data_IF_129296127192
#
_entry.id   IF_129296127192
#
_cell.length_a   1.000
_cell.length_b   1.000
_cell.length_c   1.000
_cell.angle_alpha   90.00
_cell.angle_beta   90.00
_cell.angle_gamma   90.00
#
_symmetry.space_group_name_H-M   'P 1'
#
loop_
_entity.id
_entity.type
_entity.pdbx_description
1 polymer ?
#
# COMPACT_ATOMS: atom_id res chain seq x y z
N UNK A 1 -25.17 52.15 -16.21
CA UNK A 1 -24.47 51.70 -15.07
C UNK A 1 -25.55 50.54 -14.93
N UNK A 2 -24.57 49.53 -14.95
CA UNK A 2 -24.86 48.39 -14.50
C UNK A 2 -24.32 48.06 -14.14
N UNK A 3 -24.63 47.35 -12.19
CA UNK A 3 -23.88 46.64 -10.99
C UNK A 3 -22.99 45.22 -12.03
N UNK A 4 -21.83 44.89 -11.27
CA UNK A 4 -21.32 43.56 -11.51
C UNK A 4 -21.70 43.21 -10.30
N UNK A 5 -22.18 41.86 -10.71
CA UNK A 5 -22.10 40.72 -9.40
C UNK A 5 -20.82 39.78 -8.89
N UNK A 6 -20.29 40.10 -7.64
CA UNK A 6 -19.22 39.32 -7.45
C UNK A 6 -19.47 37.81 -6.82
N UNK A 7 -20.05 37.50 -7.42
CA UNK A 7 -20.43 35.87 -6.78
C UNK A 7 -19.79 34.82 -7.93
N UNK A 8 -18.72 35.27 -8.89
CA UNK A 8 -18.41 34.21 -10.14
C UNK A 8 -17.05 33.98 -9.29
N UNK A 9 -15.91 34.16 -8.61
CA UNK A 9 -14.52 33.85 -8.12
C UNK A 9 -14.17 32.58 -7.23
N UNK A 10 -14.94 31.69 -6.70
CA UNK A 10 -15.00 30.88 -5.89
C UNK A 10 -15.16 29.53 -6.60
N UNK A 11 -14.62 28.85 -7.96
CA UNK A 11 -14.88 27.58 -7.97
C UNK A 11 -13.79 27.59 -9.38
N UNK A 12 -12.53 27.75 -8.72
CA UNK A 12 -11.30 27.43 -9.63
C UNK A 12 -10.33 27.04 -8.73
N UNK A 13 -10.11 26.25 -7.36
CA UNK A 13 -9.34 25.51 -7.09
C UNK A 13 -9.68 24.30 -6.39
N UNK A 14 -9.98 23.25 -7.06
CA UNK A 14 -10.12 21.94 -6.71
C UNK A 14 -9.35 21.00 -7.84
N UNK A 15 -8.31 21.30 -7.71
CA UNK A 15 -7.26 20.11 -8.91
C UNK A 15 -6.27 19.86 -8.78
N UNK A 16 -5.21 19.95 -7.75
CA UNK A 16 -3.84 20.11 -7.77
C UNK A 16 -3.27 18.76 -7.51
N UNK A 17 -3.64 17.72 -7.88
CA UNK A 17 -3.37 16.08 -7.94
C UNK A 17 -2.99 15.54 -9.62
N UNK A 18 -3.48 16.33 -10.76
CA UNK A 18 -2.94 16.05 -11.97
C UNK A 18 -1.15 16.07 -12.26
N UNK A 19 -0.91 14.65 -12.23
CA UNK A 19 0.23 15.47 -12.57
C UNK A 19 0.74 15.63 -14.35
N UNK A 20 1.54 16.38 -14.45
CA UNK A 20 1.66 17.28 -16.04
C UNK A 20 1.08 16.19 -17.28
N UNK A 21 0.16 16.50 -17.53
CA UNK A 21 -0.71 15.48 -18.75
C UNK A 21 0.59 15.09 -19.84
N UNK A 22 1.01 14.38 -19.92
CA UNK A 22 1.99 14.03 -21.10
C UNK A 22 1.23 14.21 -22.16
N UNK A 23 1.37 14.96 -23.02
CA UNK A 23 1.64 14.91 -24.71
C UNK A 23 1.18 13.71 -24.76
N UNK A 24 0.01 13.30 -25.41
CA UNK A 24 -1.10 11.97 -26.25
C UNK A 24 0.14 11.47 -26.81
N UNK A 25 1.03 10.45 -26.51
CA UNK A 25 1.74 10.03 -27.66
C UNK A 25 0.59 9.02 -28.83
N UNK A 26 0.82 9.49 -30.00
CA UNK A 26 -0.19 8.75 -30.66
C UNK A 26 0.16 7.09 -30.79
N UNK A 27 -1.02 7.26 -30.11
CA UNK A 27 -0.92 5.33 -29.86
C UNK A 27 -1.75 4.98 -31.32
N UNK A 28 -0.58 4.07 -31.92
CA UNK A 28 -1.03 2.94 -32.97
C UNK A 28 -1.99 2.00 -32.48
N UNK A 29 -2.91 2.11 -33.36
CA UNK A 29 -4.73 1.16 -32.98
C UNK A 29 -3.83 0.10 -32.56
N UNK A 30 -4.10 -0.26 -31.52
CA UNK A 30 -3.72 -1.79 -30.41
C UNK A 30 -4.77 -2.16 -31.38
N UNK A 31 -4.40 -3.49 -32.08
CA UNK A 31 -5.40 -4.75 -32.70
C UNK A 31 -6.61 -4.86 -31.21
N UNK A 32 -7.27 -4.71 -31.29
CA UNK A 32 -8.75 -5.08 -30.57
C UNK A 32 -8.55 -6.46 -30.07
N UNK A 33 -7.65 -7.93 -29.38
CA UNK A 33 -7.81 -9.26 -29.60
C UNK A 33 -8.60 -8.92 -28.73
N UNK A 34 -9.88 -10.01 -29.41
CA UNK A 34 -11.46 -9.69 -28.99
C UNK A 34 -11.27 -10.96 -27.57
N UNK A 35 -11.86 -10.74 -26.81
CA UNK A 35 -11.69 -11.13 -25.17
C UNK A 35 -11.56 -12.64 -25.54
N UNK A 36 -12.80 -13.20 -26.72
CA UNK A 36 -12.35 -14.95 -26.96
C UNK A 36 -11.22 -15.36 -27.16
N UNK A 37 -10.07 -14.43 -27.57
CA UNK A 37 -8.68 -14.86 -27.89
C UNK A 37 -7.29 -14.75 -26.94
N UNK A 38 -8.15 -13.81 -25.96
CA UNK A 38 -7.26 -13.25 -25.14
C UNK A 38 -7.64 -14.91 -23.87
N UNK A 39 -9.00 -14.89 -23.47
CA UNK A 39 -9.28 -15.79 -22.79
C UNK A 39 -8.52 -17.85 -23.00
N UNK A 40 -8.33 -17.35 -24.65
CA UNK A 40 -7.64 -18.78 -24.70
C UNK A 40 -6.15 -18.97 -24.36
N UNK A 41 -5.56 -17.92 -24.25
CA UNK A 41 -4.42 -17.78 -23.90
C UNK A 41 -3.60 -17.34 -22.04
N UNK A 42 -4.52 -17.38 -21.55
CA UNK A 42 -4.81 -17.06 -19.87
C UNK A 42 -4.55 -18.31 -19.63
N UNK A 43 -3.52 -18.51 -18.88
CA UNK A 43 -2.65 -19.96 -18.01
C UNK A 43 -3.92 -19.81 -16.93
N UNK A 44 -5.21 -20.56 -17.06
CA UNK A 44 -5.52 -20.94 -15.07
C UNK A 44 -4.90 -21.94 -14.68
N UNK A 45 -4.06 -22.07 -13.50
CA UNK A 45 -4.24 -22.79 -12.61
C UNK A 45 -4.80 -23.25 -11.71
N UNK A 46 -5.04 -24.56 -11.88
CA UNK A 46 -5.81 -24.90 -11.05
C UNK A 46 -5.96 -25.10 -9.22
N UNK A 47 -7.26 -24.83 -8.41
CA UNK A 47 -6.85 -24.74 -7.17
C UNK A 47 -6.73 -26.14 -6.70
N UNK A 48 -5.73 -26.00 -6.08
CA UNK A 48 -5.73 -27.39 -4.31
C UNK A 48 -6.60 -27.42 -4.05
N UNK A 49 -7.17 -28.87 -3.65
CA UNK A 49 -8.20 -28.76 -3.04
C UNK A 49 -8.10 -28.58 -1.61
N UNK A 50 -8.62 -27.99 -0.88
CA UNK A 50 -8.66 -28.19 1.02
C UNK A 50 -8.28 -28.91 1.18
N UNK A 51 -7.46 -29.30 2.21
CA UNK A 51 -6.67 -30.39 2.64
C UNK A 51 -8.08 -30.51 3.58
N UNK A 52 -8.34 -31.51 3.70
CA UNK A 52 -9.00 -32.14 4.85
C UNK A 52 -8.41 -32.21 6.38
N UNK A 53 -8.32 -31.17 6.84
CA UNK A 53 -7.52 -30.77 8.16
C UNK A 53 -8.92 -31.11 9.23
N UNK A 54 -8.75 -31.97 10.03
CA UNK A 54 -8.62 -32.02 11.89
C UNK A 54 -9.02 -30.36 12.68
N UNK A 55 -8.39 -29.49 12.04
CA UNK A 55 -8.34 -28.28 11.93
C UNK A 55 -7.96 -27.40 10.64
N UNK A 56 -8.70 -26.73 10.09
CA UNK A 56 -8.45 -26.07 8.98
C UNK A 56 -7.73 -24.78 9.43
N UNK A 57 -6.95 -24.54 8.77
CA UNK A 57 -5.49 -23.17 8.75
C UNK A 57 -6.74 -21.62 9.09
N UNK A 58 -6.14 -20.69 9.73
CA UNK A 58 -7.16 -19.53 9.41
C UNK A 58 -6.96 -19.30 8.34
N UNK A 59 -8.69 -18.35 8.02
CA UNK A 59 -8.44 -17.59 6.63
C UNK A 59 -7.75 -16.75 6.59
N UNK A 60 -7.56 -15.73 5.23
CA UNK A 60 -6.85 -14.92 4.78
C UNK A 60 -7.56 -14.76 4.02
N UNK A 61 -8.34 -13.10 3.91
CA UNK A 61 -8.58 -12.35 3.05
C UNK A 61 -7.86 -11.97 2.26
N UNK A 62 -7.84 -11.72 0.72
CA UNK A 62 -6.67 -10.77 -0.03
C UNK A 62 -7.71 -10.08 -0.26
N UNK A 63 -7.31 -8.47 0.24
CA UNK A 63 -7.74 -7.66 -0.38
C UNK A 63 -6.96 -7.07 -1.57
N UNK A 64 -7.46 -7.07 -3.10
CA UNK A 64 -7.01 -6.88 -4.55
C UNK A 64 -7.54 -5.78 -4.98
N UNK A 65 -6.81 -4.70 -4.99
CA UNK A 65 -7.56 -3.59 -5.74
C UNK A 65 -7.06 -3.57 -7.82
N UNK A 66 -7.94 -3.55 -8.55
CA UNK A 66 -8.06 -3.41 -9.81
C UNK A 66 -7.91 -2.01 -10.07
N UNK A 67 -7.02 -1.99 -11.31
CA UNK A 67 -7.48 -0.75 -12.41
C UNK A 67 -6.26 -1.12 -13.70
N UNK A 68 -7.32 -0.90 -15.20
CA UNK A 68 -5.98 -1.28 -16.09
C UNK A 68 -5.20 -2.43 -16.01
N UNK A 69 -5.97 -3.87 -15.18
CA UNK A 69 -4.93 -4.65 -15.15
C UNK A 69 -4.35 -5.83 -15.76
N UNK A 70 -5.06 -5.68 -17.08
CA UNK A 70 -5.88 -6.94 -18.27
C UNK A 70 -4.29 -7.44 -18.15
N UNK A 71 -2.80 -6.32 -18.60
CA UNK A 71 -1.58 -7.11 -18.66
C UNK A 71 -1.22 -8.14 -17.51
N UNK A 72 -1.40 -7.89 -16.72
CA UNK A 72 -0.47 -8.92 -15.29
C UNK A 72 -1.10 -9.78 -14.32
N UNK A 73 -2.91 -9.26 -14.27
CA UNK A 73 -3.70 -10.18 -13.35
C UNK A 73 -3.76 -11.68 -13.45
N UNK A 74 -4.09 -11.82 -14.73
CA UNK A 74 -3.85 -13.40 -14.52
C UNK A 74 -2.38 -14.10 -14.39
N UNK A 75 -1.62 -13.54 -14.32
CA UNK A 75 -0.39 -13.79 -13.54
C UNK A 75 -0.48 -13.68 -11.56
N UNK A 76 -0.58 -12.51 -11.84
CA UNK A 76 -0.52 -12.27 -10.29
C UNK A 76 -1.99 -13.42 -9.67
N UNK A 77 -3.27 -13.15 -9.98
CA UNK A 77 -4.10 -14.83 -9.40
C UNK A 77 -3.51 -15.93 -9.64
N UNK A 78 -2.79 -16.52 -10.33
CA UNK A 78 -2.32 -17.56 -10.34
C UNK A 78 -1.09 -17.94 -9.11
N UNK A 79 -0.53 -16.67 -9.26
CA UNK A 79 0.53 -16.71 -8.10
C UNK A 79 0.04 -16.81 -6.59
N UNK A 80 -1.24 -16.10 -6.44
CA UNK A 80 -2.16 -16.68 -5.17
C UNK A 80 -2.60 -18.09 -5.19
N UNK A 81 -2.79 -18.49 -6.37
CA UNK A 81 -3.74 -19.80 -6.30
C UNK A 81 -2.97 -20.98 -6.53
N UNK A 82 -1.52 -20.87 -6.07
CA UNK A 82 -0.49 -21.80 -5.68
C UNK A 82 0.64 -21.55 -4.52
N UNK A 83 0.00 -20.50 -3.37
CA UNK A 83 0.19 -20.61 -1.94
C UNK A 83 0.14 -21.46 -0.99
N UNK A 84 1.02 -21.74 -0.69
CA UNK A 84 1.15 -23.41 0.36
C UNK A 84 0.16 -23.02 1.53
N UNK A 85 -0.12 -21.87 1.76
CA UNK A 85 -1.14 -21.53 2.52
C UNK A 85 -2.65 -22.16 1.91
N UNK A 86 -3.78 -23.33 2.18
CA UNK A 86 -4.57 -23.21 1.34
C UNK A 86 -5.80 -22.67 1.66
N UNK A 87 -6.02 -21.80 2.79
CA UNK A 87 -6.90 -21.10 3.36
C UNK A 87 -7.13 -20.11 3.04
N UNK A 88 -7.35 -19.24 1.44
CA UNK A 88 -7.50 -18.06 1.73
C UNK A 88 -8.79 -17.85 0.49
N UNK A 89 -9.25 -16.70 0.40
CA UNK A 89 -10.40 -15.92 -0.45
C UNK A 89 -9.95 -14.66 -0.95
N UNK A 90 -10.56 -13.88 -2.22
CA UNK A 90 -9.85 -12.57 -2.90
C UNK A 90 -11.01 -11.97 -2.51
N UNK A 91 -10.77 -10.67 -2.10
CA UNK A 91 -11.72 -9.25 -2.50
C UNK A 91 -11.23 -8.84 -3.06
N UNK A 92 -11.36 -8.97 -4.63
CA UNK A 92 -11.16 -7.80 -5.82
C UNK A 92 -12.29 -6.77 -5.66
N UNK A 93 -11.64 -5.46 -6.06
CA UNK A 93 -12.45 -4.57 -5.90
C UNK A 93 -11.70 -3.60 -6.87
N UNK A 94 -12.52 -3.30 -8.40
CA UNK A 94 -11.83 -2.88 -9.53
C UNK A 94 -12.68 -1.29 -9.04
N UNK A 95 -11.22 -0.20 -9.65
CA UNK A 95 -11.65 1.02 -9.78
C UNK A 95 -12.11 1.22 -10.67
N UNK A 96 -12.83 1.15 -11.61
CA UNK A 96 -13.10 1.42 -13.03
C UNK A 96 -12.58 1.51 -14.15
N UNK A 97 -12.17 -0.13 -13.85
CA UNK A 97 -11.40 -0.37 -15.88
C UNK A 97 -12.09 -0.21 -16.62
N UNK A 98 -11.51 -0.43 -17.76
CA UNK A 98 -12.20 0.10 -19.66
C UNK A 98 -11.64 -0.79 -20.10
N UNK A 99 -10.66 -1.74 -19.89
CA UNK A 99 -9.63 -2.69 -20.52
C UNK A 99 -10.48 -4.36 -19.87
N UNK A 100 -9.71 -5.42 -20.24
CA UNK A 100 -9.94 -6.97 -20.09
C UNK A 100 -10.14 -7.09 -18.51
N UNK A 101 -9.80 -6.00 -17.45
CA UNK A 101 -9.19 -6.22 -16.12
C UNK A 101 -10.54 -7.16 -15.38
N UNK A 102 -12.15 -7.00 -15.68
CA UNK A 102 -13.17 -6.79 -14.98
C UNK A 102 -13.58 -8.72 -15.63
N UNK A 103 -13.21 -8.66 -17.37
CA UNK A 103 -13.44 -10.03 -17.65
C UNK A 103 -12.76 -11.32 -17.65
N UNK A 104 -11.35 -10.52 -17.21
CA UNK A 104 -10.30 -11.32 -16.16
C UNK A 104 -10.71 -11.88 -14.99
N UNK A 105 -11.36 -11.27 -14.32
CA UNK A 105 -11.92 -11.06 -12.46
C UNK A 105 -13.06 -12.12 -12.49
N UNK A 106 -14.15 -12.63 -13.74
CA UNK A 106 -15.01 -12.55 -13.79
C UNK A 106 -14.52 -14.27 -14.17
N UNK A 107 -14.15 -14.40 -15.85
CA UNK A 107 -13.11 -16.01 -15.63
C UNK A 107 -12.83 -16.58 -14.71
N UNK A 108 -11.89 -15.97 -13.58
CA UNK A 108 -11.27 -16.17 -12.57
C UNK A 108 -12.48 -16.88 -11.31
N UNK A 109 -13.06 -16.02 -11.36
CA UNK A 109 -14.81 -16.26 -10.09
C UNK A 109 -15.39 -17.58 -10.54
N UNK A 110 -15.83 -17.33 -11.73
CA UNK A 110 -16.35 -18.76 -12.58
C UNK A 110 -15.61 -20.05 -12.60
N UNK A 111 -14.45 -19.98 -12.32
CA UNK A 111 -13.78 -20.92 -12.43
C UNK A 111 -12.97 -21.26 -10.98
N UNK A 112 -12.64 -20.61 -10.07
CA UNK A 112 -12.87 -20.79 -8.39
C UNK A 112 -14.25 -20.89 -7.98
N UNK A 113 -14.81 -20.31 -7.71
CA UNK A 113 -15.80 -19.82 -7.54
C UNK A 113 -16.09 -18.75 -6.16
N UNK A 114 -17.54 -18.41 -6.32
CA UNK A 114 -17.85 -17.46 -5.39
C UNK A 114 -16.71 -17.03 -3.79
N UNK A 115 -17.45 -18.37 -3.45
CA UNK A 115 -16.53 -19.21 -2.28
C UNK A 115 -14.86 -18.16 -2.18
N UNK A 116 -14.36 -18.38 -3.57
CA UNK A 116 -12.80 -18.67 -3.43
C UNK A 116 -12.46 -16.91 -3.85
N UNK A 117 -13.12 -16.23 -4.40
CA UNK A 117 -13.72 -15.17 -4.95
C UNK A 117 -14.82 -14.25 -5.29
N UNK A 118 -14.60 -13.08 -4.89
CA UNK A 118 -15.86 -12.26 -4.87
C UNK A 118 -15.05 -10.76 -5.78
N UNK A 119 -16.23 -10.47 -6.50
CA UNK A 119 -15.75 -8.69 -7.55
C UNK A 119 -16.74 -7.60 -7.04
N UNK A 120 -15.87 -6.31 -7.04
CA UNK A 120 -17.02 -5.51 -6.30
C UNK A 120 -16.51 -4.19 -7.07
N UNK A 121 -17.20 -3.23 -7.03
CA UNK A 121 -16.89 -1.98 -7.63
C UNK A 121 -16.00 -1.04 -6.54
N UNK A 122 -15.02 -0.56 -6.86
CA UNK A 122 -14.39 0.30 -6.05
C UNK A 122 -14.67 1.63 -6.20
N UNK A 123 -14.38 2.82 -5.02
CA UNK A 123 -14.91 4.44 -5.65
C UNK A 123 -14.99 5.19 -6.38
N UNK A 124 -13.90 4.59 -7.44
CA UNK A 124 -12.92 5.24 -8.32
C UNK A 124 -12.49 6.79 -8.09
N UNK A 125 -11.97 6.66 -7.07
CA UNK A 125 -11.10 7.62 -6.52
C UNK A 125 -9.97 7.68 -6.42
N UNK A 126 -9.10 6.62 -6.95
CA UNK A 126 -7.67 5.62 -7.33
C UNK A 126 -6.95 5.07 -6.15
N UNK A 127 -6.37 4.45 -6.21
CA UNK A 127 -5.49 2.80 -5.41
C UNK A 127 -5.92 2.90 -3.94
N UNK A 128 -5.39 4.62 -3.51
CA UNK A 128 -5.37 4.79 -2.01
C UNK A 128 -6.85 4.44 -1.43
N UNK A 129 -7.83 5.27 -1.75
CA UNK A 129 -8.71 5.39 -1.92
C UNK A 129 -9.68 3.55 -2.14
N UNK A 130 -9.13 2.86 -2.90
CA UNK A 130 -9.90 1.40 -2.79
C UNK A 130 -9.23 0.65 -2.31
N UNK A 131 -8.38 0.68 -1.83
CA UNK A 131 -7.74 -0.38 -0.91
C UNK A 131 -8.27 0.32 1.13
N UNK A 132 -8.26 0.89 0.93
CA UNK A 132 -9.06 1.42 2.45
C UNK A 132 -10.34 1.59 2.28
N UNK A 133 -11.04 1.54 1.33
CA UNK A 133 -12.89 0.92 1.14
C UNK A 133 -12.71 -0.14 1.54
N UNK A 134 -11.91 -1.41 0.55
CA UNK A 134 -12.06 -2.28 0.84
C UNK A 134 -11.51 -2.91 1.96
N UNK A 135 -10.33 -2.43 2.71
CA UNK A 135 -10.35 -2.42 4.20
C UNK A 135 -11.77 -2.54 5.31
N UNK A 136 -12.43 -1.46 4.48
CA UNK A 136 -12.96 -0.97 5.84
C UNK A 136 -14.39 -1.82 5.62
N UNK A 137 -14.68 -2.07 4.68
CA UNK A 137 -16.03 -3.71 4.43
C UNK A 137 -16.19 -4.61 5.36
N UNK A 138 -17.49 -4.41 5.82
CA UNK A 138 -18.45 -4.71 6.83
C UNK A 138 -18.37 -6.71 6.71
N UNK A 139 -18.55 -6.82 5.28
CA UNK A 139 -19.00 -8.56 5.03
C UNK A 139 -18.07 -9.19 5.29
N UNK A 140 -16.42 -8.64 5.50
CA UNK A 140 -15.26 -9.69 5.17
C UNK A 140 -15.13 -10.10 7.07
N UNK A 141 -15.21 -11.24 6.85
CA UNK A 141 -15.00 -11.94 7.84
C UNK A 141 -14.34 -13.18 8.27
N UNK A 142 -12.75 -12.64 8.23
CA UNK A 142 -11.29 -13.49 8.48
C UNK A 142 -10.48 -13.17 9.34
N UNK A 143 -9.73 -14.39 9.63
CA UNK A 143 -8.86 -14.26 10.53
C UNK A 143 -7.74 -12.84 10.30
N UNK A 144 -7.27 -12.94 9.55
CA UNK A 144 -5.74 -11.93 9.16
C UNK A 144 -6.93 -11.93 6.98
N UNK A 145 -5.89 -10.82 6.99
CA UNK A 145 -6.25 -10.13 5.57
C UNK A 145 -4.39 -9.65 5.41
N UNK A 146 -4.54 -10.02 3.91
CA UNK A 146 -3.66 -9.18 2.76
C UNK A 146 -4.10 -8.11 1.86
N UNK A 147 -2.68 -7.41 1.66
CA UNK A 147 -3.29 -6.57 0.51
C UNK A 147 -2.54 -7.07 -0.92
N UNK A 148 -3.20 -7.27 -1.71
CA UNK A 148 -2.45 -7.34 -3.51
C UNK A 148 -2.79 -6.11 -4.32
N UNK A 149 -1.50 -5.77 -4.72
CA UNK A 149 -1.18 -5.18 -6.22
C UNK A 149 -1.95 -6.21 -7.40
N UNK A 150 -2.27 -5.51 -8.57
CA UNK A 150 -2.50 -6.12 -9.25
C UNK A 150 -1.72 -7.04 -10.56
N UNK A 151 -0.26 -6.45 -10.58
CA UNK A 151 0.76 -6.65 -11.23
C UNK A 151 1.79 -7.79 -10.87
N UNK A 152 1.89 -7.71 -9.47
CA UNK A 152 3.21 -8.77 -8.91
C UNK A 152 2.69 -10.46 -9.06
N UNK A 153 3.99 -10.68 -8.36
CA UNK A 153 4.06 -12.41 -8.27
C UNK A 153 4.24 -12.66 -7.17
N UNK A 154 3.60 -13.43 -6.28
CA UNK A 154 3.55 -13.55 -5.38
C UNK A 154 4.22 -15.06 -4.79
N UNK A 155 5.79 -15.31 -3.94
CA UNK A 155 6.25 -16.50 -3.77
C UNK A 155 5.24 -17.47 -3.27
N UNK A 156 5.01 -18.56 -3.23
CA UNK A 156 4.46 -19.72 -2.81
C UNK A 156 4.82 -19.54 -1.27
N UNK A 157 4.98 -19.45 -0.50
CA UNK A 157 5.23 -19.72 1.03
C UNK A 157 5.00 -18.10 1.25
N UNK A 158 4.40 -17.04 0.80
CA UNK A 158 3.78 -15.76 1.55
C UNK A 158 3.02 -15.72 2.39
N UNK A 159 2.11 -16.39 1.98
CA UNK A 159 1.08 -16.37 3.24
C UNK A 159 1.17 -17.07 4.50
N UNK A 160 1.66 -17.95 4.07
CA UNK A 160 2.15 -19.52 5.19
C UNK A 160 3.30 -18.71 5.95
N UNK A 161 4.37 -17.73 5.60
CA UNK A 161 5.17 -16.98 6.44
C UNK A 161 4.67 -16.58 7.42
N UNK A 162 3.63 -15.42 6.42
CA UNK A 162 3.30 -14.06 7.26
C UNK A 162 2.01 -14.68 8.64
N UNK A 163 1.00 -15.54 8.04
CA UNK A 163 0.12 -16.39 8.94
C UNK A 163 1.35 -16.90 10.40
N UNK A 164 2.33 -17.60 10.44
CA UNK A 164 2.67 -18.47 10.88
C UNK A 164 3.93 -17.13 12.08
N UNK A 165 3.87 -16.05 11.50
CA UNK A 165 4.39 -15.07 12.52
C UNK A 165 3.28 -14.50 13.01
N UNK A 166 2.09 -14.03 12.44
CA UNK A 166 1.09 -13.67 13.23
C UNK A 166 0.40 -14.53 14.14
N UNK A 167 0.78 -15.69 13.86
CA UNK A 167 -0.19 -16.64 15.48
C UNK A 167 0.53 -16.78 16.24
N UNK A 168 1.99 -15.80 16.53
CA UNK A 168 2.54 -15.89 17.81
C UNK A 168 2.63 -14.57 18.44
N UNK A 169 1.72 -13.79 17.70
CA UNK A 169 0.71 -12.32 18.24
C UNK A 169 -0.30 -12.69 19.08
N UNK A 170 -0.62 -12.53 20.38
CA UNK A 170 -1.99 -12.88 20.52
C UNK A 170 -3.20 -11.93 19.78
N UNK A 171 -3.88 -12.35 19.55
CA UNK A 171 -5.29 -12.09 18.84
C UNK A 171 -5.84 -10.37 18.89
N UNK A 172 -5.76 -10.03 20.34
CA UNK A 172 -5.71 -8.67 20.58
C UNK A 172 -4.84 -7.85 20.56
N UNK A 173 -4.10 -8.16 20.13
CA UNK A 173 -2.61 -6.89 19.89
C UNK A 173 -2.87 -7.52 18.59
N UNK A 174 -2.93 -6.02 18.09
CA UNK A 174 -2.70 -5.41 16.38
C UNK A 174 -1.48 -5.75 15.77
N UNK A 175 -1.88 -6.53 14.53
CA UNK A 175 -0.32 -6.97 14.03
C UNK A 175 -0.05 -6.80 12.95
N UNK A 176 0.78 -6.49 12.42
CA UNK A 176 1.27 -6.37 10.58
C UNK A 176 2.54 -7.55 10.48
N UNK A 177 2.37 -7.85 9.25
CA UNK A 177 3.59 -8.62 8.61
C UNK A 177 3.90 -7.99 7.30
N UNK A 178 5.10 -7.84 7.22
CA UNK A 178 5.92 -7.10 5.79
C UNK A 178 6.75 -7.74 5.21
N UNK A 179 7.24 -7.58 4.20
CA UNK A 179 8.78 -7.93 3.31
C UNK A 179 9.59 -7.34 2.63
N UNK A 180 10.39 -7.53 2.55
CA UNK A 180 11.32 -7.15 1.14
C UNK A 180 10.96 -7.79 0.19
N UNK A 181 10.75 -7.38 -1.21
CA UNK A 181 11.04 -7.80 -2.91
C UNK A 181 11.76 -8.17 -3.19
N UNK A 182 11.67 -9.16 -3.84
CA UNK A 182 12.77 -9.04 -5.01
C UNK A 182 12.00 -8.33 -6.49
N UNK A 183 12.74 -7.36 -7.12
CA UNK A 183 12.55 -6.53 -8.30
C UNK A 183 13.01 -7.67 -9.52
N UNK A 184 11.62 -7.48 -10.36
CA UNK A 184 11.58 -8.12 -11.42
C UNK A 184 11.21 -6.98 -12.53
N UNK A 185 11.80 -7.61 -14.15
CA UNK A 185 11.01 -6.66 -14.95
C UNK A 185 9.52 -7.00 -15.51
N UNK A 186 8.95 -6.36 -16.27
CA UNK A 186 7.83 -6.78 -17.12
C UNK A 186 7.85 -8.51 -17.73
N UNK A 187 8.95 -8.89 -18.05
CA UNK A 187 9.05 -10.20 -18.28
C UNK A 187 9.49 -11.23 -17.08
N UNK A 188 9.51 -10.60 -15.64
CA UNK A 188 9.79 -11.48 -14.53
C UNK A 188 11.25 -12.07 -14.27
N UNK A 189 11.63 -11.13 -15.34
CA UNK A 189 13.56 -11.04 -15.18
C UNK A 189 13.89 -10.43 -14.19
N UNK A 190 14.93 -11.35 -12.89
CA UNK A 190 15.37 -10.24 -11.68
C UNK A 190 16.32 -9.18 -12.23
N UNK A 191 16.22 -8.22 -11.33
CA UNK A 191 16.80 -6.98 -11.70
C UNK A 191 17.51 -6.35 -10.22
N UNK A 192 16.93 -6.78 -9.07
CA UNK A 192 17.82 -6.71 -7.93
C UNK A 192 16.57 -7.24 -6.41
N UNK A 193 16.77 -6.54 -5.73
CA UNK A 193 16.16 -6.46 -4.33
C UNK A 193 15.88 -4.95 -3.85
N UNK A 194 14.78 -4.73 -2.96
CA UNK A 194 14.52 -4.04 -2.36
C UNK A 194 15.61 -3.35 -1.41
N UNK A 195 15.67 -2.15 -0.55
CA UNK A 195 16.57 -2.20 0.32
C UNK A 195 16.50 -3.15 1.69
N UNK A 196 17.21 -3.86 1.94
CA UNK A 196 17.59 -4.51 3.37
C UNK A 196 17.18 -3.56 4.64
N UNK A 197 16.06 -3.60 5.27
CA UNK A 197 15.77 -2.58 6.54
C UNK A 197 16.36 -3.60 7.77
N UNK A 198 17.13 -3.10 8.41
CA UNK A 198 18.15 -4.28 9.72
C UNK A 198 17.19 -3.99 11.25
N UNK A 199 16.80 -2.48 11.06
CA UNK A 199 16.40 -1.50 12.54
C UNK A 199 14.80 -1.99 12.88
N UNK A 200 14.43 -2.22 13.69
CA UNK A 200 13.31 -2.49 14.28
C UNK A 200 12.18 -1.79 13.74
N UNK A 201 11.19 -2.14 13.12
CA UNK A 201 9.99 -1.11 13.07
C UNK A 201 9.21 -0.23 14.03
N UNK A 202 9.00 0.70 14.02
CA UNK A 202 8.68 1.84 15.53
C UNK A 202 7.59 2.91 14.84
N UNK A 203 6.70 3.59 15.87
CA UNK A 203 6.02 4.90 15.04
C UNK A 203 6.47 5.84 14.65
N UNK A 204 7.80 6.38 15.66
CA UNK A 204 8.74 7.03 15.00
C UNK A 204 9.17 6.99 13.71
N UNK A 205 9.46 5.77 13.16
CA UNK A 205 9.97 5.16 11.81
C UNK A 205 8.87 5.52 11.21
N UNK A 206 7.90 5.04 11.04
CA UNK A 206 6.36 4.96 10.17
C UNK A 206 6.37 6.45 10.45
N UNK A 207 6.68 7.51 11.02
CA UNK A 207 6.22 9.28 10.81
C UNK A 207 6.65 9.33 9.25
N UNK A 208 8.20 9.08 9.49
CA UNK A 208 9.01 9.42 7.99
C UNK A 208 9.84 8.41 7.36
N UNK A 209 9.21 7.45 7.35
CA UNK A 209 9.40 6.32 6.37
C UNK A 209 7.79 5.12 6.38
N UNK A 210 7.78 4.41 5.04
CA UNK A 210 7.37 3.24 5.08
C UNK A 210 8.29 2.17 5.09
N UNK A 211 7.90 0.49 5.51
CA UNK A 211 9.13 -0.21 6.00
C UNK A 211 9.33 -1.08 4.94
N UNK A 212 7.72 -1.03 4.56
CA UNK A 212 7.12 -2.23 3.37
C UNK A 212 5.93 -2.01 2.69
N UNK A 213 6.24 -2.20 1.06
CA UNK A 213 5.20 -1.62 -0.02
C UNK A 213 3.77 -2.71 1.02
N UNK A 214 2.26 -2.54 0.04
CA UNK A 214 1.11 -3.10 0.46
C UNK A 214 1.15 -4.20 -0.06
N UNK A 215 1.88 -4.88 -0.86
CA UNK A 215 1.71 -5.76 -1.96
C UNK A 215 2.51 -6.91 -0.70
N UNK A 216 3.61 -6.56 -0.13
CA UNK A 216 3.53 -7.64 0.96
C UNK A 216 3.10 -7.32 2.25
N UNK A 217 2.06 -6.67 2.59
CA UNK A 217 1.54 -6.98 4.31
C UNK A 217 0.49 -7.84 4.20
N UNK A 218 0.76 -8.23 5.53
CA UNK A 218 -0.56 -9.38 5.78
C UNK A 218 -0.71 -8.64 7.22
N UNK A 219 -1.77 -8.64 7.85
CA UNK A 219 -2.20 -8.10 9.23
C UNK A 219 -3.68 -8.94 9.92
N UNK A 220 -3.44 -9.05 11.05
CA UNK A 220 -4.47 -9.38 12.00
C UNK A 220 -5.88 -9.20 11.89
N UNK A 221 -6.68 -9.27 12.58
CA UNK A 221 -7.96 -9.17 12.74
C UNK A 221 -8.02 -7.57 13.54
N UNK A 222 -7.26 -7.32 14.49
CA UNK A 222 -7.26 -6.42 15.41
C UNK A 222 -6.52 -4.95 14.24
N UNK A 223 -5.83 -5.37 13.94
CA UNK A 223 -4.99 -4.43 13.00
C UNK A 223 -6.00 -3.68 12.22
N UNK A 224 -6.66 -4.38 11.44
CA UNK A 224 -7.91 -4.83 10.17
C UNK A 224 -8.77 -3.48 11.35
N UNK A 225 -9.42 -3.28 12.36
CA UNK A 225 -10.39 -2.82 13.54
C UNK A 225 -9.95 -1.43 13.71
N UNK A 226 -8.79 -1.56 13.96
CA UNK A 226 -8.44 -0.29 13.77
C UNK A 226 -8.21 0.69 12.69
N UNK A 227 -7.99 -0.11 11.49
CA UNK A 227 -7.89 0.80 10.32
C UNK A 227 -9.61 1.00 10.19
N UNK A 228 -10.75 0.17 10.39
CA UNK A 228 -12.06 0.23 10.36
C UNK A 228 -11.96 1.56 11.49
N UNK A 229 -12.17 1.43 12.28
CA UNK A 229 -12.21 2.72 13.19
C UNK A 229 -11.58 3.70 12.73
N UNK A 230 -10.35 3.70 11.83
CA UNK A 230 -9.66 5.19 11.35
C UNK A 230 -10.82 5.87 10.01
N UNK A 231 -11.36 4.80 9.53
CA UNK A 231 -12.22 5.24 8.61
C UNK A 231 -11.83 4.70 6.83
N UNK A 232 -12.48 4.90 5.91
CA UNK A 232 -11.87 5.08 4.83
C UNK A 232 -12.04 6.29 3.99
N UNK A 233 -12.60 7.12 4.69
CA UNK A 233 -12.86 8.84 4.16
C UNK A 233 -11.46 9.42 4.57
N UNK A 234 -10.64 9.08 5.59
CA UNK A 234 -8.85 9.33 5.70
C UNK A 234 -8.15 10.23 4.70
N UNK A 235 -7.83 11.20 4.46
CA UNK A 235 -7.11 11.77 3.20
C UNK A 235 -5.84 11.12 3.64
N UNK A 236 -4.72 10.06 2.80
CA UNK A 236 -3.13 10.01 3.82
C UNK A 236 -2.58 9.32 2.01
N UNK A 237 -1.05 9.28 1.89
CA UNK A 237 -0.41 9.05 0.99
C UNK A 237 -0.50 8.02 0.42
N UNK A 238 -0.99 7.17 1.36
CA UNK A 238 -0.99 5.54 0.61
C UNK A 238 -1.41 5.04 1.96
N UNK A 239 -2.15 4.29 1.37
CA UNK A 239 -2.91 2.96 2.41
C UNK A 239 -1.93 2.48 2.92
N UNK A 240 -0.64 1.46 2.25
CA UNK A 240 0.22 0.74 3.12
C UNK A 240 0.64 1.78 4.37
N UNK A 241 1.45 3.09 4.04
CA UNK A 241 2.45 3.82 4.94
C UNK A 241 1.05 3.73 6.20
N UNK A 242 -0.34 4.57 5.55
CA UNK A 242 -1.44 4.38 6.77
C UNK A 242 -1.49 3.32 7.39
N UNK A 243 -1.69 2.24 6.90
CA UNK A 243 -1.86 0.68 8.00
C UNK A 243 -0.58 0.95 9.36
N UNK A 244 1.01 1.24 8.29
CA UNK A 244 1.69 1.01 9.45
C UNK A 244 1.95 1.99 10.30
N UNK A 245 1.50 3.43 9.67
CA UNK A 245 1.57 4.23 10.86
C UNK A 245 0.30 4.10 11.80
N UNK A 246 -1.01 3.56 11.81
CA UNK A 246 -1.76 3.28 12.61
C UNK A 246 -1.68 1.95 13.99
N UNK A 247 -0.79 1.03 12.99
CA UNK A 247 -0.61 -0.10 13.91
C UNK A 247 0.30 0.32 14.82
N UNK A 248 1.48 0.79 13.98
CA UNK A 248 2.37 0.65 15.17
C UNK A 248 2.04 1.90 15.95
N UNK A 249 1.02 3.55 15.50
CA UNK A 249 0.75 4.12 16.62
C UNK A 249 -0.29 3.83 17.64
N UNK A 250 -1.08 2.84 17.23
CA UNK A 250 -1.49 2.23 18.57
C UNK A 250 -1.05 0.86 19.40
N UNK A 251 0.06 0.92 19.23
CA UNK A 251 0.29 0.13 20.20
C UNK A 251 0.61 -1.33 19.86
N UNK A 252 0.42 -1.19 18.30
CA UNK A 252 0.69 -3.36 17.82
C UNK A 252 1.92 -3.17 17.54
N UNK A 253 2.06 -4.79 16.57
CA UNK A 253 3.47 -5.26 16.53
C UNK A 253 3.47 -5.10 15.25
N UNK A 254 4.81 -4.49 14.82
CA UNK A 254 5.10 -4.89 13.11
C UNK A 254 6.45 -5.35 12.89
N UNK A 255 6.23 -6.40 11.89
CA UNK A 255 7.52 -7.31 11.48
C UNK A 255 7.64 -7.21 10.17
N UNK A 256 8.83 -6.81 9.74
CA UNK A 256 10.07 -6.81 8.76
C UNK A 256 10.17 -8.19 8.37
N UNK A 257 10.22 -8.35 7.00
CA UNK A 257 10.99 -10.35 6.70
C UNK A 257 11.49 -9.92 6.11
N UNK A 258 13.33 -10.33 6.23
CA UNK A 258 13.94 -9.38 5.39
C UNK A 258 14.25 -10.70 3.62
N UNK A 259 13.51 -11.83 4.06
CA UNK A 259 13.05 -12.94 3.00
C UNK A 259 12.12 -11.88 2.03
N UNK A 260 12.63 -12.16 1.05
CA UNK A 260 11.26 -11.38 -0.49
C UNK A 260 10.13 -12.56 -0.70
N UNK A 261 9.14 -11.79 -0.11
CA UNK A 261 7.86 -12.80 -0.62
C UNK A 261 7.16 -12.39 -1.80
N UNK A 262 7.32 -11.27 -2.49
CA UNK A 262 6.43 -11.03 -3.86
C UNK A 262 8.06 -10.48 -4.26
N UNK A 263 7.84 -10.73 -6.05
CA UNK A 263 8.60 -10.54 -6.97
C UNK A 263 7.68 -9.22 -7.46
N UNK A 264 8.23 -7.75 -7.00
CA UNK A 264 7.31 -6.53 -7.07
C UNK A 264 8.24 -6.10 -8.79
N UNK A 265 6.98 -6.34 -9.70
CA UNK A 265 7.39 -5.83 -10.85
C UNK A 265 7.79 -3.99 -11.34
N UNK A 266 8.48 -4.18 -12.08
CA UNK A 266 8.84 -2.62 -12.63
C UNK A 266 8.47 -2.30 -14.25
N UNK A 267 7.36 -1.69 -14.14
CA UNK A 267 6.84 -1.24 -15.87
C UNK A 267 6.45 0.59 -15.43
N UNK A 268 6.41 0.72 -17.01
CA UNK A 268 5.98 2.47 -16.43
C UNK A 268 4.93 3.16 -15.74
N UNK A 269 3.74 2.65 -15.37
CA UNK A 269 2.43 2.79 -15.06
C UNK A 269 2.69 2.21 -13.63
N UNK A 270 4.20 2.17 -12.78
CA UNK A 270 4.23 1.88 -11.60
C UNK A 270 4.23 3.05 -10.59
N UNK A 271 2.72 3.55 -9.57
CA UNK A 271 2.66 4.39 -8.70
C UNK A 271 4.29 5.11 -7.96
N UNK A 272 5.25 3.73 -7.79
CA UNK A 272 6.35 3.95 -6.69
C UNK A 272 6.81 3.37 -7.57
N UNK A 273 8.06 3.53 -8.93
CA UNK A 273 9.04 2.60 -9.24
C UNK A 273 10.48 2.16 -8.09
N UNK A 274 10.52 1.05 -8.05
CA UNK A 274 11.91 0.44 -7.09
C UNK A 274 13.15 1.56 -7.99
N UNK A 275 13.46 2.65 -7.36
CA UNK A 275 14.38 3.18 -7.73
C UNK A 275 16.08 3.16 -7.12
N UNK A 276 16.55 2.56 -8.20
CA UNK A 276 17.81 1.43 -8.15
C UNK A 276 19.32 2.14 -8.19
N UNK A 277 18.70 3.40 -9.38
CA UNK A 277 19.50 4.33 -10.53
C UNK A 277 20.04 5.60 -9.56
N UNK A 278 21.47 5.58 -10.02
CA UNK A 278 22.07 7.46 -9.44
C UNK A 278 20.69 7.92 -9.91
N UNK A 279 20.09 7.97 -10.91
CA UNK A 279 19.11 9.03 -11.35
C UNK A 279 17.70 9.23 -10.95
N UNK A 280 17.90 8.19 -10.14
CA UNK A 280 16.54 8.28 -9.59
C UNK A 280 16.96 8.85 -7.74
N UNK A 281 17.89 8.58 -7.31
CA UNK A 281 18.34 9.37 -6.29
C UNK A 281 18.30 11.00 -6.18
N UNK A 282 19.17 11.00 -7.70
CA UNK A 282 18.47 12.62 -7.86
C UNK A 282 17.04 13.32 -8.05
N UNK A 283 16.29 12.53 -8.57
CA UNK A 283 15.04 12.82 -9.11
C UNK A 283 14.65 12.99 -7.48
N UNK A 284 14.59 11.91 -6.29
CA UNK A 284 14.04 12.33 -5.09
C UNK A 284 14.87 13.12 -3.85
N UNK A 285 16.24 13.72 -4.81
CA UNK A 285 16.46 14.31 -3.71
C UNK A 285 16.11 16.12 -4.28
N UNK A 286 15.83 15.97 -5.78
CA UNK A 286 14.86 17.26 -6.37
C UNK A 286 13.10 17.57 -5.80
N UNK A 287 12.95 16.31 -5.33
CA UNK A 287 11.41 15.99 -5.29
C UNK A 287 11.18 16.30 -3.55
N UNK A 288 12.53 16.14 -2.93
CA UNK A 288 12.73 16.36 -1.58
C UNK A 288 12.76 18.09 -1.28
N UNK A 289 13.74 18.73 -2.49
CA UNK A 289 13.90 19.91 -2.09
C UNK A 289 12.63 20.98 -2.78
N UNK A 290 11.92 20.40 -3.50
CA UNK A 290 10.19 21.17 -3.91
C UNK A 290 9.53 20.43 -2.69
N UNK A 291 9.43 20.04 -1.58
CA UNK A 291 8.76 19.92 -0.76
C UNK A 291 7.70 19.20 0.00
N UNK A 292 7.88 17.91 -1.52
CA UNK A 292 6.60 17.19 -1.72
C UNK A 292 6.70 16.52 -0.34
N UNK A 293 7.86 15.75 -0.28
CA UNK A 293 8.10 14.83 1.44
C UNK A 293 7.19 16.21 2.16
N UNK A 294 7.71 17.15 2.97
CA UNK A 294 7.08 18.29 3.42
C UNK A 294 5.56 17.69 3.79
N UNK A 295 4.90 18.36 2.12
CA UNK A 295 3.25 17.99 2.09
C UNK A 295 2.46 16.54 2.51
N UNK A 296 3.31 15.51 2.28
CA UNK A 296 3.23 14.51 2.70
C UNK A 296 3.31 14.19 3.94
N UNK A 297 4.14 14.25 4.50
CA UNK A 297 4.14 14.48 6.23
C UNK A 297 3.04 15.47 7.00
N UNK A 298 2.97 16.73 6.21
CA UNK A 298 1.70 17.48 6.84
C UNK A 298 0.85 16.64 6.62
N UNK A 299 0.19 16.19 5.50
CA UNK A 299 -1.30 14.80 5.48
C UNK A 299 -1.17 13.78 6.45
N UNK A 300 0.02 13.14 6.18
CA UNK A 300 -0.22 11.67 6.87
C UNK A 300 -0.47 12.57 8.48
N UNK A 301 0.55 13.43 9.03
CA UNK A 301 0.19 13.92 10.70
C UNK A 301 -1.34 14.61 10.85
N UNK A 302 -1.98 14.93 9.59
CA UNK A 302 -3.25 15.39 9.78
C UNK A 302 -4.21 14.06 9.83
N UNK A 303 -3.65 13.31 9.37
CA UNK A 303 -4.61 11.89 9.81
C UNK A 303 -4.84 11.56 10.89
N UNK A 304 -3.25 11.32 11.59
CA UNK A 304 -3.07 10.46 12.46
C UNK A 304 -3.76 11.76 14.01
N UNK A 305 -3.50 12.73 13.55
CA UNK A 305 -4.35 13.75 14.56
C UNK A 305 -5.91 13.56 14.56
N UNK A 306 -6.64 13.05 13.18
CA UNK A 306 -8.32 12.90 13.45
C UNK A 306 -8.31 10.79 14.23
N UNK A 307 -7.20 10.55 14.51
CA UNK A 307 -6.97 8.97 15.08
C UNK A 307 -6.42 9.58 16.52
N UNK A 308 -6.11 9.76 16.96
CA UNK A 308 -5.20 10.69 18.21
C UNK A 308 -5.58 9.86 19.60
N UNK A 309 -6.98 9.64 19.97
CA UNK A 309 -7.91 9.33 20.91
C UNK A 309 -7.03 7.52 20.85
N UNK A 310 -7.00 6.92 19.48
CA UNK A 310 -6.70 5.33 19.49
C UNK A 310 -5.53 5.70 19.44
N UNK A 311 -4.11 6.12 19.40
CA UNK A 311 -3.10 6.00 20.25
C UNK A 311 -2.44 5.93 21.41
N UNK A 312 -1.61 5.51 21.90
CA UNK A 312 -0.90 4.96 23.09
C UNK A 312 -0.39 6.39 23.76
N UNK A 313 -0.16 6.43 24.73
CA UNK A 313 -0.06 7.98 25.69
C UNK A 313 1.11 8.15 25.12
N UNK A 314 2.46 7.27 24.65
CA UNK A 314 3.77 7.73 24.35
C UNK A 314 3.61 8.31 22.93
N UNK A 315 2.53 7.36 22.01
CA UNK A 315 2.97 7.56 20.79
C UNK A 315 2.08 8.63 20.67
N UNK A 316 1.38 9.14 21.21
CA UNK A 316 0.70 10.59 21.19
C UNK A 316 1.73 12.08 21.54
N UNK A 317 2.40 11.26 22.36
CA UNK A 317 3.08 12.81 22.68
C UNK A 317 4.17 12.68 21.75
N UNK A 318 5.14 11.79 21.40
CA UNK A 318 5.46 11.35 19.48
C UNK A 318 5.24 12.33 18.87
N UNK A 319 4.19 11.90 18.38
CA UNK A 319 3.14 13.15 17.36
C UNK A 319 3.52 14.12 17.94
N UNK A 320 2.82 14.77 18.42
CA UNK A 320 2.53 16.17 19.67
C UNK A 320 3.85 17.28 19.06
N UNK A 321 5.13 16.05 19.78
CA UNK A 321 6.26 17.36 19.65
C UNK A 321 6.87 17.02 18.27
N UNK A 322 7.20 15.99 17.69
CA UNK A 322 7.02 16.15 16.09
C UNK A 322 6.21 17.04 15.26
N UNK A 323 4.84 17.09 15.72
CA UNK A 323 4.15 18.44 14.74
C UNK A 323 4.97 19.38 15.17
N UNK A 324 4.61 19.86 16.07
CA UNK A 324 5.27 21.21 17.18
C UNK A 324 6.81 21.65 16.60
N UNK A 325 7.43 20.55 16.91
CA UNK A 325 9.16 21.28 16.25
C UNK A 325 9.16 21.40 15.04
N UNK A 326 8.16 21.25 14.42
CA UNK A 326 8.26 21.34 12.55
C UNK A 326 8.08 22.72 12.23
N UNK A 327 7.54 23.16 13.34
CA UNK A 327 7.22 24.82 13.09
C UNK A 327 7.95 25.75 13.74
N UNK A 328 8.99 24.88 14.41
CA UNK A 328 9.82 25.77 15.23
C UNK A 328 11.16 26.66 14.70
N UNK A 329 12.02 26.99 15.69
CA UNK A 329 13.29 27.41 14.85
C UNK A 329 14.08 26.15 14.43
N UNK A 330 15.28 26.21 13.59
CA UNK A 330 16.19 25.54 13.39
C UNK A 330 16.67 24.45 14.05
N UNK A 331 17.18 24.82 15.58
CA UNK A 331 17.44 24.35 16.24
C UNK A 331 16.36 23.29 17.19
N UNK A 332 15.39 23.79 17.13
CA UNK A 332 13.97 22.97 17.99
C UNK A 332 13.67 21.90 16.39
N UNK A 333 13.41 22.19 15.13
CA UNK A 333 13.24 21.07 14.43
C UNK A 333 14.42 19.88 14.40
N UNK A 334 15.80 20.09 14.43
CA UNK A 334 16.61 19.01 14.82
C UNK A 334 16.35 18.57 16.18
N UNK A 335 16.31 19.02 17.06
CA UNK A 335 16.35 18.33 18.59
C UNK A 335 15.01 17.54 18.54
N UNK A 336 14.17 18.04 17.56
CA UNK A 336 12.60 17.32 18.17
C UNK A 336 12.58 16.10 17.20
N UNK A 337 13.44 16.25 16.68
CA UNK A 337 13.64 14.55 15.81
C UNK A 337 14.02 13.89 16.28
N UNK A 338 15.56 14.30 16.98
CA UNK A 338 16.10 13.28 18.08
C UNK A 338 15.26 13.11 19.41
N UNK A 339 14.47 13.49 20.03
CA UNK A 339 13.68 13.76 21.23
C UNK A 339 12.28 12.99 21.24
N UNK A 340 11.66 12.68 19.81
CA UNK A 340 10.86 12.38 19.83
C UNK A 340 10.96 11.01 19.18
N UNK A 341 12.61 10.50 18.86
CA UNK A 341 12.56 8.79 19.29
C UNK A 341 12.54 8.84 16.97
N UNK A 342 12.36 10.06 16.02
CA UNK A 342 12.45 9.82 14.75
C UNK A 342 13.87 9.57 13.86
N UNK A 343 13.65 8.08 13.30
CA UNK A 343 14.58 8.05 12.14
C UNK A 343 14.25 6.99 10.69
N UNK A 344 15.42 6.84 9.89
CA UNK A 344 14.96 6.06 8.68
C UNK A 344 15.99 5.14 9.00
N UNK A 345 15.31 3.76 8.70
CA UNK A 345 16.33 2.96 8.23
C UNK A 345 17.57 2.88 7.33
N UNK A 346 17.98 3.82 7.08
CA UNK A 346 19.57 3.83 6.36
C UNK A 346 19.86 5.02 7.22
N UNK A 347 21.18 4.73 7.30
CA UNK A 347 22.77 5.93 7.33
C UNK A 347 22.32 7.50 6.46
N UNK A 348 22.34 7.09 5.26
CA UNK A 348 21.81 7.98 4.43
C UNK A 348 20.10 8.85 4.21
N UNK A 349 19.88 8.09 4.49
CA UNK A 349 17.85 8.47 4.84
C UNK A 349 18.18 9.27 5.67
N UNK A 350 18.64 8.69 7.19
CA UNK A 350 18.81 9.51 8.40
C UNK A 350 19.46 11.18 8.22
N UNK A 351 20.89 11.23 7.55
CA UNK A 351 21.24 12.75 7.43
C UNK A 351 20.15 13.44 6.27
N UNK A 352 19.59 12.51 5.26
CA UNK A 352 18.54 13.23 4.34
C UNK A 352 17.18 13.98 5.08
N UNK A 353 16.91 13.03 6.71
CA UNK A 353 15.92 13.75 7.50
C UNK A 353 16.22 15.05 8.24
N UNK A 354 17.75 14.59 8.69
CA UNK A 354 18.21 16.32 9.26
C UNK A 354 18.40 17.26 8.57
N UNK A 355 18.53 16.88 7.11
CA UNK A 355 19.15 17.73 6.09
C UNK A 355 17.68 18.36 5.71
N UNK A 356 16.71 17.93 5.59
CA UNK A 356 14.90 18.19 5.40
C UNK A 356 14.44 18.77 6.55
N UNK A 357 14.90 18.71 7.68
CA UNK A 357 14.32 19.42 8.89
C UNK A 357 15.02 20.89 9.21
N UNK A 358 16.28 20.68 8.80
CA UNK A 358 17.26 22.15 8.58
C UNK A 358 16.68 22.94 7.76
N UNK A 359 16.11 22.43 6.23
CA UNK A 359 15.96 23.50 5.16
C UNK A 359 13.98 23.50 5.03
N UNK A 360 13.72 22.94 6.26
CA UNK A 360 11.92 22.86 6.10
C UNK A 360 11.13 21.92 5.13
N UNK A 361 11.89 21.40 5.26
CA UNK A 361 11.22 20.03 4.20
C UNK A 361 10.99 19.21 4.00
N UNK A 362 10.44 18.64 5.64
CA UNK A 362 9.74 17.17 6.24
C UNK A 362 8.52 17.88 7.72
#
# INVERSE_FOLDING_TARGET
MAAQDPQNQKRRDHNVWSLPQRKASRRLPRKENSWDEFRRVIPLVPLHPRPALDVAPPKVAVLMCTMQGQRFLAEQLNSIATQTHPNWEIWASDDGSDDHTHSILEYYQEHWGEDRMSIHAGPAEGSTANFLSLTCRADINTEFFAYADQDDIWEADKLERAVKWLQTVPRHIPALYGSRTQLVDERNQYIGYSPLFTRSPSFGNALVQNVAGGNTMVFNRAARDLLRRAGDQVQVVAHDWWAYQVISGCGGRVHYDAYPTVRYRQHDDNQVGANISLGARLVRLRLLLKGRFRKWTDQNIQALMSIKPLLTDENRSVLDEFAASRNGSMLQRVWGLWDSGLYRQTVVGNVALVLGALLRKI
#
